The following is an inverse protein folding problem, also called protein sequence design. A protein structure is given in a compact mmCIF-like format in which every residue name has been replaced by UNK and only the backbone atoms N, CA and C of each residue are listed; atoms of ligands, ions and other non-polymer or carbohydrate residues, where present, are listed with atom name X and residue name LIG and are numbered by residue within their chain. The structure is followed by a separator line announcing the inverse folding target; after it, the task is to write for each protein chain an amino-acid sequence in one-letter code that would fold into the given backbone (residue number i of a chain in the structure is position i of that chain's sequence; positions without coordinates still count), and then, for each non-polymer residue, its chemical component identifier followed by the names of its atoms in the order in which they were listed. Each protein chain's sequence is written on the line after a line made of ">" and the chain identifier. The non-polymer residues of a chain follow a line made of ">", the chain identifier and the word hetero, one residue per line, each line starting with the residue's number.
data_IF_344220100978
#
_entry.id   IF_344220100978
#
_cell.length_a   1.000
_cell.length_b   1.000
_cell.length_c   1.000
_cell.angle_alpha   90.00
_cell.angle_beta   90.00
_cell.angle_gamma   90.00
#
_symmetry.space_group_name_H-M   'P 1'
#
loop_
_entity.id
_entity.type
_entity.pdbx_description
1 polymer ?
#
# COMPACT_ATOMS: atom_id res chain seq x y z
N UNK A 1 22.85 11.77 -15.49
CA UNK A 1 23.54 10.85 -15.33
C UNK A 1 22.86 9.49 -14.95
N UNK A 2 23.11 8.71 -14.97
CA UNK A 2 22.77 6.91 -15.61
C UNK A 2 21.27 7.25 -15.24
N UNK A 3 20.19 6.88 -16.10
CA UNK A 3 19.26 5.92 -16.60
C UNK A 3 19.20 4.61 -16.70
N UNK A 4 18.65 3.78 -15.87
CA UNK A 4 18.72 2.42 -16.88
C UNK A 4 17.21 2.35 -17.88
N UNK A 5 18.04 2.59 -18.82
CA UNK A 5 17.12 2.05 -20.56
C UNK A 5 17.45 0.77 -21.25
N UNK A 6 16.72 0.63 -21.23
CA UNK A 6 16.23 -1.08 -21.54
C UNK A 6 15.11 -1.63 -22.13
N UNK A 7 15.03 -3.09 -23.09
CA UNK A 7 14.20 -3.27 -23.79
C UNK A 7 13.46 -4.70 -22.69
N UNK A 8 14.24 -5.07 -21.61
CA UNK A 8 14.00 -5.90 -20.71
C UNK A 8 14.71 -5.86 -19.37
N UNK A 9 14.29 -6.10 -18.31
CA UNK A 9 14.30 -5.74 -17.03
C UNK A 9 14.31 -6.82 -16.16
N UNK A 10 14.71 -7.07 -15.48
CA UNK A 10 14.91 -8.59 -14.02
C UNK A 10 15.26 -7.90 -12.92
N UNK A 11 14.59 -7.26 -12.02
CA UNK A 11 15.29 -7.04 -10.45
C UNK A 11 14.91 -7.63 -9.45
N UNK A 12 15.83 -7.74 -8.60
CA UNK A 12 14.79 -8.34 -7.35
C UNK A 12 15.93 -8.35 -6.34
N UNK A 13 15.69 -7.57 -4.80
CA UNK A 13 16.19 -7.61 -3.99
C UNK A 13 17.08 -6.41 -3.91
N UNK A 14 16.75 -5.35 -5.01
CA UNK A 14 17.72 -3.95 -5.03
C UNK A 14 16.97 -2.68 -4.91
N UNK A 15 18.01 -1.76 -4.54
CA UNK A 15 17.96 -0.44 -4.34
C UNK A 15 18.12 0.38 -4.90
N UNK A 16 17.17 1.08 -6.09
CA UNK A 16 17.50 1.93 -6.51
C UNK A 16 17.25 3.65 -5.56
N UNK A 17 18.08 4.69 -5.40
CA UNK A 17 17.46 5.54 -4.77
C UNK A 17 18.55 6.90 -4.56
N UNK A 18 17.96 7.76 -4.55
CA UNK A 18 18.67 9.26 -4.87
C UNK A 18 19.22 9.29 -6.10
N UNK A 19 18.90 8.94 -7.20
CA UNK A 19 19.13 9.14 -8.57
C UNK A 19 18.25 10.56 -9.19
N UNK A 20 19.38 11.53 -10.10
CA UNK A 20 18.66 12.54 -10.70
C UNK A 20 19.32 12.37 -11.89
N UNK A 21 17.78 12.07 -12.35
CA UNK A 21 17.40 11.86 -13.95
C UNK A 21 16.67 13.22 -14.88
N UNK A 22 17.10 12.99 -16.18
CA UNK A 22 16.37 14.04 -16.74
C UNK A 22 14.86 13.08 -17.42
N UNK A 23 15.10 12.01 -17.52
CA UNK A 23 14.24 10.96 -18.19
C UNK A 23 13.77 10.20 -16.37
N UNK A 24 13.18 8.67 -16.51
CA UNK A 24 12.81 8.18 -15.43
C UNK A 24 14.38 7.66 -15.05
N UNK A 25 14.36 7.20 -13.95
CA UNK A 25 15.56 6.28 -13.31
C UNK A 25 15.68 5.19 -13.81
N UNK A 26 14.25 4.37 -14.39
CA UNK A 26 14.08 3.40 -14.82
C UNK A 26 13.31 3.17 -16.02
N UNK A 27 13.81 2.88 -17.49
CA UNK A 27 12.87 3.02 -18.73
C UNK A 27 13.04 1.71 -19.33
N UNK A 28 11.91 1.13 -19.48
CA UNK A 28 11.95 -0.34 -19.86
C UNK A 28 10.89 -0.14 -21.49
N UNK A 29 11.15 -0.11 -22.17
CA UNK A 29 10.36 -0.26 -23.55
C UNK A 29 10.04 -1.46 -23.59
N UNK A 30 10.30 -2.74 -23.16
CA UNK A 30 9.67 -3.84 -23.21
C UNK A 30 9.02 -4.29 -22.03
N UNK A 31 9.46 -5.98 -21.73
CA UNK A 31 8.66 -6.40 -20.38
C UNK A 31 9.85 -6.19 -19.11
N UNK A 32 9.26 -5.49 -17.95
CA UNK A 32 9.93 -5.47 -16.36
C UNK A 32 9.29 -6.19 -15.70
N UNK A 33 10.26 -6.74 -14.85
CA UNK A 33 10.01 -7.68 -13.63
C UNK A 33 10.55 -6.57 -12.74
N UNK A 34 9.89 -6.34 -11.12
CA UNK A 34 10.39 -5.81 -10.22
C UNK A 34 10.09 -6.45 -9.15
N UNK A 35 10.92 -6.94 -8.30
CA UNK A 35 10.68 -8.13 -7.06
C UNK A 35 10.88 -7.59 -5.78
N UNK A 36 10.34 -7.44 -4.65
CA UNK A 36 11.13 -7.02 -3.36
C UNK A 36 12.00 -5.66 -3.69
N UNK A 37 11.86 -5.32 -4.21
CA UNK A 37 12.88 -4.13 -3.97
C UNK A 37 12.10 -2.41 -3.77
N UNK A 38 13.60 -1.43 -3.92
CA UNK A 38 13.14 -0.47 -2.87
C UNK A 38 13.90 0.54 -4.13
N UNK A 39 12.49 1.48 -4.70
CA UNK A 39 12.91 2.87 -5.57
C UNK A 39 12.80 3.95 -4.86
N UNK A 40 13.56 4.66 -4.68
CA UNK A 40 13.28 5.87 -3.44
C UNK A 40 14.19 6.73 -3.76
N UNK A 41 13.52 8.33 -3.14
CA UNK A 41 14.35 9.31 -2.99
C UNK A 41 15.16 10.09 -4.42
N UNK A 42 14.13 9.29 -5.56
CA UNK A 42 14.45 9.47 -7.09
C UNK A 42 14.05 11.01 -7.58
N UNK A 43 14.89 11.34 -7.57
CA UNK A 43 14.34 13.25 -8.55
C UNK A 43 14.40 12.70 -9.91
N UNK A 44 13.37 13.09 -10.76
CA UNK A 44 13.06 12.90 -12.45
C UNK A 44 12.23 14.20 -12.98
N UNK A 45 13.01 14.70 -14.66
CA UNK A 45 12.25 15.65 -14.58
C UNK A 45 11.04 15.58 -15.45
N UNK A 46 11.39 14.21 -16.51
CA UNK A 46 9.95 14.19 -17.37
C UNK A 46 9.16 13.06 -16.98
N UNK A 47 9.41 11.55 -16.71
CA UNK A 47 8.79 9.98 -16.87
C UNK A 47 8.26 9.65 -15.36
N UNK A 48 8.73 10.25 -14.07
CA UNK A 48 8.68 9.51 -13.05
C UNK A 48 10.61 8.76 -12.95
N UNK A 49 9.71 7.65 -11.50
CA UNK A 49 10.99 6.97 -11.31
C UNK A 49 11.20 6.00 -12.32
N UNK A 50 9.71 5.29 -12.29
CA UNK A 50 9.69 3.93 -13.40
C UNK A 50 8.90 3.98 -14.28
N UNK A 51 9.44 4.28 -15.75
CA UNK A 51 8.13 4.38 -16.77
C UNK A 51 8.37 2.67 -17.54
N UNK A 52 7.26 2.01 -17.78
CA UNK A 52 7.03 0.93 -18.67
C UNK A 52 6.18 0.77 -19.92
N UNK A 53 6.81 0.84 -20.86
CA UNK A 53 6.59 0.68 -22.24
C UNK A 53 5.54 0.02 -22.96
N UNK A 54 4.89 0.02 -23.79
CA UNK A 54 4.37 -1.32 -24.72
C UNK A 54 5.01 -2.37 -24.84
N UNK A 55 4.88 -3.35 -24.40
CA UNK A 55 4.95 -4.69 -24.44
C UNK A 55 4.24 -5.72 -24.95
N UNK A 56 4.35 -6.71 -25.95
CA UNK A 56 3.43 -8.11 -25.98
C UNK A 56 3.15 -8.83 -24.66
N UNK A 57 4.69 -8.75 -23.62
CA UNK A 57 4.78 -9.23 -22.64
C UNK A 57 4.22 -8.28 -21.60
N UNK A 58 3.29 -8.84 -20.60
CA UNK A 58 3.13 -7.82 -19.44
C UNK A 58 4.37 -7.35 -18.12
N UNK A 59 4.72 -6.54 -18.05
CA UNK A 59 5.52 -6.35 -16.90
C UNK A 59 4.69 -6.54 -15.69
N UNK A 60 5.64 -6.89 -14.19
CA UNK A 60 5.17 -7.20 -13.37
C UNK A 60 5.79 -6.31 -12.25
N UNK A 61 5.35 -5.59 -11.18
CA UNK A 61 5.82 -5.30 -9.78
C UNK A 61 5.07 -6.15 -8.85
N UNK A 62 6.23 -6.55 -7.80
CA UNK A 62 5.44 -7.12 -7.11
C UNK A 62 6.68 -7.01 -5.66
N UNK A 63 5.99 -6.91 -4.32
CA UNK A 63 6.38 -6.79 -3.08
C UNK A 63 7.61 -5.48 -2.91
N UNK A 64 7.03 -4.33 -3.90
CA UNK A 64 8.12 -3.39 -4.44
C UNK A 64 7.65 -1.76 -3.22
N UNK A 65 9.16 -0.82 -3.18
CA UNK A 65 8.43 -0.17 -2.47
C UNK A 65 8.93 1.32 -3.50
N UNK A 66 8.09 2.39 -3.49
CA UNK A 66 8.32 3.35 -4.01
C UNK A 66 7.94 4.34 -3.08
N UNK A 67 9.16 5.29 -2.46
CA UNK A 67 8.95 6.04 -1.22
C UNK A 67 9.83 7.49 -1.55
N UNK A 68 9.28 8.50 -1.55
CA UNK A 68 9.64 9.71 -1.62
C UNK A 68 10.13 9.87 -2.98
N UNK A 69 9.62 9.80 -4.25
CA UNK A 69 10.17 9.51 -5.23
C UNK A 69 9.38 11.14 -5.93
N UNK A 70 10.75 12.45 -5.93
CA UNK A 70 10.50 13.13 -6.81
C UNK A 70 10.24 13.50 -8.54
N UNK A 71 9.12 13.83 -8.48
CA UNK A 71 8.79 14.44 -10.18
C UNK A 71 8.41 15.47 -10.51
N UNK A 72 9.93 16.62 -10.66
CA UNK A 72 10.03 17.75 -11.03
C UNK A 72 9.21 18.59 -12.71
N UNK A 73 8.07 18.79 -12.97
CA UNK A 73 8.59 19.20 -14.58
C UNK A 73 8.33 20.83 -14.95
N UNK A 74 8.98 21.03 -15.59
CA UNK A 74 8.41 22.78 -16.34
C UNK A 74 7.48 22.05 -17.45
N UNK A 75 6.56 21.39 -18.12
CA UNK A 75 5.74 21.01 -18.88
C UNK A 75 5.58 19.59 -19.40
N UNK A 76 5.90 18.50 -18.80
CA UNK A 76 6.00 17.18 -18.98
C UNK A 76 5.29 16.50 -17.39
N UNK A 77 4.43 15.39 -17.19
CA UNK A 77 3.55 15.16 -16.69
C UNK A 77 3.86 13.66 -15.76
N UNK A 78 5.36 14.22 -15.29
CA UNK A 78 5.98 13.30 -14.84
C UNK A 78 5.10 12.27 -12.98
N UNK A 79 4.66 11.05 -13.12
CA UNK A 79 4.03 10.13 -12.03
C UNK A 79 5.53 8.95 -11.71
N UNK A 80 5.50 9.11 -10.14
CA UNK A 80 6.38 8.30 -9.97
C UNK A 80 6.52 6.62 -10.65
N UNK A 81 5.79 6.03 -11.27
CA UNK A 81 4.80 5.03 -11.84
C UNK A 81 4.14 5.23 -13.27
N UNK A 82 4.94 5.11 -14.16
CA UNK A 82 3.84 5.12 -15.71
C UNK A 82 3.55 4.16 -16.19
N UNK A 83 2.43 3.18 -16.85
CA UNK A 83 2.40 2.48 -17.48
C UNK A 83 1.99 2.24 -18.51
N UNK A 84 2.31 2.22 -19.95
CA UNK A 84 1.94 2.77 -21.30
C UNK A 84 1.32 0.93 -21.56
N UNK A 85 2.26 -0.09 -20.98
CA UNK A 85 1.94 -1.02 -21.75
C UNK A 85 0.78 -2.29 -21.19
N UNK A 86 1.10 -3.20 -20.48
CA UNK A 86 0.38 -4.12 -19.73
C UNK A 86 0.91 -4.47 -18.09
N UNK A 87 0.71 -4.01 -17.24
CA UNK A 87 1.08 -4.21 -16.05
C UNK A 87 0.34 -4.97 -15.03
N UNK A 88 1.09 -6.18 -14.48
CA UNK A 88 0.46 -6.87 -13.12
C UNK A 88 1.76 -6.29 -12.10
N UNK A 89 0.44 -5.84 -10.77
CA UNK A 89 1.14 -5.09 -10.10
C UNK A 89 0.21 -5.71 -8.42
N UNK A 90 1.76 -6.23 -7.24
CA UNK A 90 1.26 -6.50 -6.34
C UNK A 90 1.98 -6.94 -5.25
N UNK A 91 1.31 -6.65 -3.55
CA UNK A 91 2.33 -6.27 -2.85
C UNK A 91 2.60 -4.72 -2.44
N UNK A 92 2.46 -3.97 -3.25
CA UNK A 92 3.61 -2.88 -2.99
C UNK A 92 3.37 -1.33 -2.65
N UNK A 93 3.82 -0.78 -2.11
CA UNK A 93 3.86 0.47 -1.43
C UNK A 93 4.09 1.71 -2.74
N UNK A 94 3.21 2.82 -2.53
CA UNK A 94 3.21 4.04 -2.88
C UNK A 94 3.33 4.91 -1.82
N UNK A 95 4.44 5.58 -1.77
CA UNK A 95 3.98 6.23 -0.13
C UNK A 95 5.21 7.48 -0.64
N UNK A 96 4.91 8.89 0.26
CA UNK A 96 5.12 10.57 0.32
C UNK A 96 6.06 10.53 -1.10
N UNK A 97 5.35 9.78 -2.35
CA UNK A 97 5.66 10.20 -3.99
C UNK A 97 5.30 11.74 -3.89
N UNK A 98 6.05 12.82 -4.53
CA UNK A 98 5.67 13.72 -4.68
C UNK A 98 5.98 14.66 -6.29
N UNK A 99 5.21 14.87 -6.53
CA UNK A 99 5.02 15.37 -8.16
C UNK A 99 4.72 17.08 -8.00
N UNK A 100 5.18 17.26 -9.14
CA UNK A 100 4.68 18.94 -9.84
C UNK A 100 3.12 18.82 -10.50
N UNK A 101 2.66 17.74 -11.08
CA UNK A 101 1.92 17.45 -12.09
C UNK A 101 1.18 15.94 -11.79
N UNK A 102 1.68 14.74 -11.56
CA UNK A 102 1.06 14.04 -11.69
C UNK A 102 1.07 12.88 -10.45
N UNK A 103 -0.23 12.12 -10.28
CA UNK A 103 0.01 10.74 -9.23
C UNK A 103 1.39 10.06 -9.29
N UNK A 104 1.36 9.16 -7.89
CA UNK A 104 2.41 7.96 -7.64
C UNK A 104 2.18 7.29 -8.64
N UNK A 105 0.90 6.80 -9.15
CA UNK A 105 0.74 6.25 -10.71
C UNK A 105 -0.29 6.14 -11.22
N UNK A 106 0.36 6.39 -12.95
CA UNK A 106 -0.44 6.64 -13.84
C UNK A 106 -0.50 5.64 -14.97
N UNK A 107 -1.57 5.16 -15.10
CA UNK A 107 -2.35 3.93 -16.15
C UNK A 107 -2.22 4.45 -17.62
N UNK A 108 -1.86 4.65 -18.65
CA UNK A 108 -2.55 4.89 -20.00
C UNK A 108 -2.63 3.76 -20.80
N UNK A 109 -1.97 2.38 -20.34
CA UNK A 109 -2.26 0.85 -20.59
C UNK A 109 -3.56 0.38 -19.93
N UNK A 110 -2.86 -0.97 -19.58
CA UNK A 110 -3.88 -2.07 -18.98
C UNK A 110 -3.17 -2.24 -18.00
N UNK A 111 -3.68 -2.07 -16.20
CA UNK A 111 -2.82 -2.28 -15.24
C UNK A 111 -4.45 -3.41 -14.07
N UNK A 112 -3.50 -4.58 -13.46
CA UNK A 112 -3.95 -5.01 -12.67
C UNK A 112 -3.43 -5.06 -11.50
N UNK A 113 -3.61 -4.26 -10.55
CA UNK A 113 -3.41 -4.01 -9.33
C UNK A 113 -3.93 -4.69 -8.41
N UNK A 114 -3.34 -5.41 -7.19
CA UNK A 114 -3.68 -6.13 -6.14
C UNK A 114 -3.20 -5.46 -4.82
N UNK A 115 -3.82 -5.82 -3.66
CA UNK A 115 -2.94 -5.82 -2.51
C UNK A 115 -1.71 -4.70 -2.17
N UNK A 116 -2.34 -4.33 -2.66
CA UNK A 116 -1.10 -2.49 -2.81
C UNK A 116 -1.62 -1.42 -1.82
N UNK A 117 -0.78 -0.48 -1.36
CA UNK A 117 -1.32 0.64 -0.83
C UNK A 117 -0.96 1.65 -1.67
N UNK A 118 -1.38 2.70 -1.81
CA UNK A 118 -1.24 4.22 -1.64
C UNK A 118 -1.47 5.05 -0.83
N UNK A 119 -0.71 5.50 -0.12
CA UNK A 119 -0.77 6.67 1.41
C UNK A 119 0.30 7.38 0.87
N UNK A 120 -0.70 8.83 1.32
CA UNK A 120 0.77 10.14 1.65
C UNK A 120 1.46 10.67 0.79
N UNK A 121 0.86 10.41 -0.72
CA UNK A 121 1.11 10.64 -1.81
C UNK A 121 0.98 12.11 -1.96
N UNK A 122 1.90 13.11 -2.60
CA UNK A 122 1.39 14.31 -2.58
C UNK A 122 1.57 15.02 -4.55
N UNK A 123 0.76 15.85 -4.73
CA UNK A 123 0.65 16.43 -5.84
C UNK A 123 0.65 17.95 -5.45
N UNK A 124 1.98 19.08 -5.53
CA UNK A 124 1.83 20.47 -5.32
C UNK A 124 2.06 20.79 -7.17
N UNK A 125 0.78 22.15 -6.92
CA UNK A 125 0.80 22.54 -8.03
C UNK A 125 0.25 23.81 -8.42
N UNK A 126 1.01 24.46 -9.80
CA UNK A 126 0.86 25.65 -10.42
C UNK A 126 -0.52 25.50 -11.52
N UNK A 127 -0.49 24.64 -12.46
CA UNK A 127 -1.08 24.46 -13.40
C UNK A 127 -2.16 23.92 -14.19
N UNK A 128 -2.15 22.35 -13.87
CA UNK A 128 -3.69 21.55 -14.02
C UNK A 128 -4.08 20.89 -13.23
N UNK A 129 -5.46 19.72 -13.76
CA UNK A 129 -6.30 19.34 -12.94
C UNK A 129 -5.36 17.97 -12.52
N UNK A 130 -5.35 17.66 -11.27
CA UNK A 130 -4.74 16.66 -10.80
C UNK A 130 -4.80 15.44 -9.76
N UNK A 131 -4.40 14.35 -9.48
CA UNK A 131 -4.45 13.15 -8.40
C UNK A 131 -3.13 13.15 -8.14
N UNK A 132 -2.86 12.77 -6.44
CA UNK A 132 -1.91 12.09 -6.08
C UNK A 132 -1.31 10.72 -5.64
N UNK A 133 -2.89 10.02 -6.06
CA UNK A 133 -2.70 8.56 -5.39
C UNK A 133 -2.64 8.05 -6.96
N UNK A 134 -3.86 7.87 -7.61
CA UNK A 134 -3.64 7.01 -8.93
C UNK A 134 -4.45 7.54 -9.90
N UNK A 135 -4.09 7.97 -11.28
CA UNK A 135 -4.41 8.43 -12.44
C UNK A 135 -4.60 7.29 -13.31
N UNK A 136 -5.77 6.69 -14.04
CA UNK A 136 -6.46 6.09 -14.96
C UNK A 136 -6.80 6.48 -16.25
N UNK A 137 -5.79 6.76 -17.20
CA UNK A 137 -6.14 6.75 -19.01
C UNK A 137 -6.73 5.59 -19.65
N UNK A 138 -6.19 4.51 -18.81
CA UNK A 138 -6.49 3.22 -19.70
C UNK A 138 -7.45 2.21 -19.55
N UNK A 139 -7.09 0.82 -18.94
CA UNK A 139 -8.04 0.32 -18.37
C UNK A 139 -7.39 -0.12 -17.19
N UNK A 140 -7.87 -0.37 -15.97
CA UNK A 140 -7.44 -0.89 -14.42
C UNK A 140 -8.41 -1.67 -13.85
N UNK A 141 -7.74 -2.60 -13.07
CA UNK A 141 -8.57 -3.31 -12.12
C UNK A 141 -7.90 -3.34 -10.93
N UNK A 142 -8.42 -2.66 -9.89
CA UNK A 142 -8.08 -2.82 -8.99
C UNK A 142 -8.73 -3.44 -7.62
N UNK A 143 -8.36 -4.96 -6.85
CA UNK A 143 -8.54 -5.87 -5.95
C UNK A 143 -7.57 -5.62 -4.77
N UNK A 144 -8.79 -5.44 -3.53
CA UNK A 144 -7.98 -5.11 -2.19
C UNK A 144 -6.68 -3.99 -2.20
N UNK A 145 -6.83 -3.31 -2.57
CA UNK A 145 -5.84 -2.18 -2.78
C UNK A 145 -6.42 -0.48 -1.66
N UNK A 146 -5.87 -0.23 -1.09
CA UNK A 146 -6.24 0.88 -0.31
C UNK A 146 -5.31 2.10 -1.09
N UNK A 147 -6.40 3.41 -1.12
CA UNK A 147 -6.05 4.44 -1.23
C UNK A 147 -6.19 5.54 -0.36
N UNK A 148 -5.30 6.11 0.49
CA UNK A 148 -5.44 6.46 1.65
C UNK A 148 -4.72 8.22 1.69
N UNK A 149 -4.97 8.99 2.42
CA UNK A 149 -4.32 10.09 2.73
C UNK A 149 -3.32 10.92 1.66
N UNK A 150 -3.58 10.64 0.47
CA UNK A 150 -3.17 11.38 -0.50
C UNK A 150 -3.57 12.65 -0.93
N UNK A 151 -2.89 13.47 -1.02
CA UNK A 151 -3.10 15.21 -1.10
C UNK A 151 -2.81 16.21 -2.48
N UNK A 152 -3.71 17.09 -2.55
CA UNK A 152 -3.21 17.62 -4.16
C UNK A 152 -3.26 18.67 -3.39
N UNK A 153 -2.63 19.66 -3.56
CA UNK A 153 -2.07 21.03 -2.70
C UNK A 153 -2.23 21.97 -3.89
N UNK A 154 -3.32 22.41 -4.22
CA UNK A 154 -3.23 23.31 -5.41
C UNK A 154 -2.74 25.14 -4.99
N UNK A 155 -1.69 25.72 -5.66
CA UNK A 155 -1.18 27.02 -5.42
C UNK A 155 -1.91 28.02 -5.86
N UNK A 156 -3.15 28.30 -7.15
CA UNK A 156 -4.29 29.01 -7.23
C UNK A 156 -5.86 28.27 -7.34
N UNK A 157 -6.65 29.18 -6.63
CA UNK A 157 -8.34 28.94 -6.40
C UNK A 157 -8.83 29.01 -7.75
N UNK A 158 -8.43 30.04 -8.73
CA UNK A 158 -9.16 30.32 -10.17
C UNK A 158 -9.55 29.39 -10.96
N UNK A 159 -8.99 28.31 -10.82
CA UNK A 159 -9.11 27.20 -11.95
C UNK A 159 -10.36 26.77 -11.93
N UNK A 160 -10.52 25.60 -10.76
CA UNK A 160 -11.67 24.87 -10.48
C UNK A 160 -11.79 23.63 -10.99
N UNK A 161 -10.35 23.92 -11.42
CA UNK A 161 -9.79 22.12 -11.32
C UNK A 161 -9.00 21.22 -10.38
N UNK A 162 -9.63 20.70 -9.27
CA UNK A 162 -8.82 19.82 -8.72
C UNK A 162 -9.64 18.86 -8.39
N UNK A 163 -9.56 17.60 -8.28
CA UNK A 163 -10.33 15.92 -8.26
C UNK A 163 -9.65 15.20 -8.07
N UNK A 164 -9.98 14.03 -7.03
CA UNK A 164 -9.19 12.78 -7.13
C UNK A 164 -7.49 13.05 -6.01
N UNK A 165 -7.98 13.93 -5.06
CA UNK A 165 -6.80 13.31 -4.28
C UNK A 165 -5.96 11.24 -3.85
N UNK A 166 -7.23 10.73 -4.08
CA UNK A 166 -7.03 9.08 -4.23
C UNK A 166 -7.05 8.81 -5.95
N UNK A 167 -7.77 9.17 -6.09
CA UNK A 167 -8.41 8.38 -7.72
C UNK A 167 -9.09 9.17 -8.46
N UNK A 168 -8.40 9.12 -9.78
CA UNK A 168 -8.81 9.92 -11.11
C UNK A 168 -9.04 9.10 -11.91
N UNK A 169 -10.18 8.62 -12.54
CA UNK A 169 -10.28 7.98 -13.89
C UNK A 169 -10.89 8.65 -14.65
N UNK A 170 -10.34 8.63 -15.83
CA UNK A 170 -10.25 9.28 -17.36
C UNK A 170 -11.02 7.85 -18.14
N UNK A 171 -10.51 6.53 -17.88
CA UNK A 171 -10.88 5.34 -18.28
C UNK A 171 -11.66 4.49 -18.16
N UNK A 172 -11.10 3.22 -17.61
CA UNK A 172 -11.93 2.25 -17.02
C UNK A 172 -11.55 1.64 -15.92
N UNK A 173 -12.57 1.48 -15.06
CA UNK A 173 -12.24 1.64 -13.60
C UNK A 173 -12.81 -0.06 -12.57
N UNK A 174 -12.65 -0.95 -12.65
CA UNK A 174 -13.36 -1.66 -11.91
C UNK A 174 -12.46 -1.92 -10.31
N UNK A 175 -13.43 -2.04 -9.63
CA UNK A 175 -12.86 -2.22 -7.92
C UNK A 175 -13.44 -3.07 -7.33
N UNK A 176 -12.81 -4.31 -6.68
CA UNK A 176 -12.88 -5.19 -5.74
C UNK A 176 -12.29 -5.27 -4.41
N UNK A 177 -13.29 -5.19 -3.37
CA UNK A 177 -12.68 -5.35 -2.08
C UNK A 177 -11.45 -4.12 -1.80
N UNK A 178 -12.07 -3.18 -2.55
CA UNK A 178 -10.92 -1.60 -2.33
C UNK A 178 -10.75 -0.69 -0.92
N UNK A 179 -10.72 0.29 -0.25
CA UNK A 179 -10.75 0.70 0.67
C UNK A 179 -9.85 2.56 -0.08
N UNK A 180 -10.91 3.34 -0.35
CA UNK A 180 -10.20 4.68 -0.55
C UNK A 180 -11.17 5.89 0.14
N UNK A 181 -9.78 6.54 1.32
CA UNK A 181 -10.47 7.09 2.00
C UNK A 181 -9.97 8.30 2.73
N UNK A 182 -9.97 9.65 3.01
CA UNK A 182 -9.14 10.17 3.73
C UNK A 182 -8.51 11.16 2.61
N UNK A 183 -8.74 11.09 1.44
CA UNK A 183 -7.97 11.44 0.10
C UNK A 183 -8.23 13.24 0.56
N UNK A 184 -7.78 13.95 0.00
CA UNK A 184 -7.91 15.46 -0.02
C UNK A 184 -7.26 16.42 -1.41
N UNK A 185 -8.16 17.27 -1.63
CA UNK A 185 -7.75 18.22 -2.79
C UNK A 185 -7.64 19.76 -1.85
N UNK A 186 -7.18 20.57 -2.03
CA UNK A 186 -7.44 21.96 -1.32
C UNK A 186 -6.62 22.55 -2.11
N UNK A 187 -6.97 24.13 -2.38
CA UNK A 187 -5.73 25.18 -2.51
C UNK A 187 -5.79 26.44 -0.98
N UNK A 188 -4.35 26.19 -1.22
CA UNK A 188 -3.61 27.10 -0.34
C UNK A 188 -4.31 28.44 0.22
N UNK A 189 -4.40 29.07 1.16
CA UNK A 189 -5.02 30.15 1.36
C UNK A 189 -6.54 30.09 1.49
N UNK A 190 -6.94 29.50 0.98
CA UNK A 190 -8.85 29.61 0.33
C UNK A 190 -9.77 28.36 1.11
N UNK A 191 -10.73 28.74 1.36
CA UNK A 191 -11.71 27.81 2.11
C UNK A 191 -12.08 27.06 1.19
N UNK A 192 -12.10 26.83 -0.24
CA UNK A 192 -12.17 25.54 -1.10
C UNK A 192 -11.65 24.53 -0.78
N UNK A 193 -12.91 23.50 -0.65
CA UNK A 193 -12.77 22.14 -0.63
C UNK A 193 -12.92 21.57 -2.42
N UNK A 194 -12.34 21.17 -3.18
CA UNK A 194 -12.69 20.49 -4.40
C UNK A 194 -13.11 19.11 -4.05
N UNK A 195 -14.20 18.65 -5.30
CA UNK A 195 -14.91 17.59 -5.73
C UNK A 195 -14.53 16.71 -5.80
N UNK A 196 -15.08 15.70 -5.66
CA UNK A 196 -14.48 13.78 -5.83
C UNK A 196 -13.15 13.88 -5.39
N UNK A 197 -12.45 13.82 -4.05
CA UNK A 197 -11.54 14.00 -3.09
C UNK A 197 -10.88 12.75 -3.02
N UNK A 198 -11.93 11.89 -2.73
CA UNK A 198 -11.22 10.57 -2.45
C UNK A 198 -11.57 9.50 -3.91
N UNK A 199 -12.41 9.86 -5.17
CA UNK A 199 -12.82 9.21 -6.10
C UNK A 199 -13.02 10.28 -7.16
N UNK A 200 -12.46 10.79 -8.19
CA UNK A 200 -13.06 11.76 -9.49
C UNK A 200 -13.34 11.14 -10.80
N UNK A 201 -14.44 11.19 -11.29
CA UNK A 201 -15.25 10.10 -12.51
C UNK A 201 -15.79 9.07 -12.05
N UNK A 202 -15.99 7.98 -12.97
CA UNK A 202 -16.88 6.68 -12.75
C UNK A 202 -15.90 5.52 -12.62
N UNK A 203 -16.55 4.57 -11.78
CA UNK A 203 -16.31 3.35 -10.93
C UNK A 203 -16.96 2.04 -11.20
N UNK A 204 -16.69 0.71 -11.73
CA UNK A 204 -17.57 -0.04 -12.16
C UNK A 204 -16.56 -1.57 -10.91
N UNK A 205 -18.22 -1.08 -9.62
CA UNK A 205 -17.86 -1.82 -8.59
C UNK A 205 -18.34 -3.50 -9.22
N UNK A 206 -17.31 -4.00 -8.54
CA UNK A 206 -17.62 -5.48 -8.60
C UNK A 206 -17.51 -6.25 -6.63
N UNK A 207 -18.84 -5.17 -5.91
CA UNK A 207 -18.53 -5.62 -4.65
C UNK A 207 -17.24 -5.37 -3.57
N UNK A 208 -18.13 -5.02 -2.51
CA UNK A 208 -17.12 -4.88 -1.40
C UNK A 208 -16.06 -3.94 -0.99
N UNK A 209 -16.65 -2.76 -1.54
CA UNK A 209 -15.36 -1.30 -1.12
C UNK A 209 -15.96 -0.86 -0.78
N UNK A 210 -15.26 0.40 0.52
CA UNK A 210 -15.17 0.82 1.32
C UNK A 210 -14.81 2.67 0.59
N UNK A 211 -15.87 3.36 0.40
CA UNK A 211 -14.98 4.49 -0.11
C UNK A 211 -16.22 5.69 1.04
N UNK A 212 -15.10 6.59 1.53
CA UNK A 212 -15.16 7.61 2.64
C UNK A 212 -16.19 8.77 1.86
N UNK A 213 -15.65 9.60 0.76
CA UNK A 213 -16.43 10.44 0.08
C UNK A 213 -16.87 9.83 -1.18
N UNK A 214 -17.96 10.01 -1.87
CA UNK A 214 -18.59 9.18 -2.73
C UNK A 214 -19.04 10.93 -3.66
N UNK A 215 -18.59 11.84 -3.42
CA UNK A 215 -18.73 13.15 -4.30
C UNK A 215 -18.68 12.91 -5.55
N UNK A 216 -19.46 13.30 -6.91
CA UNK A 216 -18.47 12.96 -8.03
C UNK A 216 -17.65 12.00 -8.23
N UNK A 217 -18.24 10.66 -7.89
CA UNK A 217 -17.85 9.41 -8.37
C UNK A 217 -19.13 9.29 -8.47
N UNK A 218 -18.95 8.60 -9.90
CA UNK A 218 -20.88 7.91 -10.67
C UNK A 218 -20.01 6.25 -10.47
N UNK A 219 -20.75 5.48 -9.68
CA UNK A 219 -20.85 4.36 -8.91
C UNK A 219 -21.55 3.23 -9.83
N UNK A 220 -21.34 2.53 -10.50
CA UNK A 220 -22.02 1.51 -11.30
C UNK A 220 -21.64 -0.44 -11.18
N UNK A 221 -22.51 -1.15 -11.65
CA UNK A 221 -21.92 -2.43 -10.94
C UNK A 221 -22.50 -2.89 -10.33
N UNK A 222 -22.05 -3.85 -9.61
CA UNK A 222 -21.96 -5.01 -8.65
C UNK A 222 -21.86 -3.81 -7.26
N UNK A 223 -22.88 -3.14 -6.05
CA UNK A 223 -22.32 -2.78 -5.42
C UNK A 223 -22.87 -3.71 -3.55
N UNK A 224 -22.66 -4.88 -4.40
CA UNK A 224 -22.96 -6.03 -2.93
C UNK A 224 -22.07 -5.71 -1.94
N UNK A 225 -22.12 -5.20 -0.78
CA UNK A 225 -21.33 -5.17 0.31
C UNK A 225 -20.56 -3.76 0.64
N UNK A 226 -20.91 -2.65 -1.07
CA UNK A 226 -20.02 -1.57 -0.78
C UNK A 226 -20.51 -1.26 1.06
N UNK A 227 -19.45 -0.04 1.30
CA UNK A 227 -19.52 0.81 2.35
C UNK A 227 -19.17 2.20 2.36
N UNK A 228 -20.61 3.35 2.30
CA UNK A 228 -19.90 4.50 1.64
C UNK A 228 -19.95 5.33 3.23
N UNK A 229 -19.31 6.70 3.16
CA UNK A 229 -19.66 7.31 4.17
C UNK A 229 -18.98 7.01 5.93
N UNK A 230 -18.12 5.96 6.01
CA UNK A 230 -17.79 5.85 6.97
C UNK A 230 -16.07 5.83 7.34
N UNK A 231 -15.75 6.18 8.14
CA UNK A 231 -14.51 6.18 8.35
C UNK A 231 -13.42 4.69 8.29
N UNK A 232 -12.94 4.31 8.07
CA UNK A 232 -11.97 2.66 8.32
C UNK A 232 -11.24 2.61 8.97
N UNK A 233 -11.27 3.80 9.96
CA UNK A 233 -10.09 3.66 11.36
C UNK A 233 -9.32 2.80 11.22
N UNK A 234 -8.01 3.36 10.54
CA UNK A 234 -6.75 3.05 9.80
C UNK A 234 -5.67 3.46 11.00
N UNK A 235 -4.94 2.67 11.75
CA UNK A 235 -3.91 3.00 12.25
C UNK A 235 -2.46 3.59 11.36
N UNK A 236 -1.33 4.09 11.42
CA UNK A 236 -0.78 4.75 10.93
C UNK A 236 0.15 3.65 9.84
N UNK A 237 0.64 4.33 8.78
CA UNK A 237 1.74 3.52 8.17
C UNK A 237 2.74 3.34 8.62
N UNK A 238 2.69 1.63 8.62
CA UNK A 238 4.29 1.14 9.36
C UNK A 238 4.43 -0.08 9.57
N UNK A 239 5.47 -0.80 9.70
CA UNK A 239 5.61 -1.98 9.45
C UNK A 239 5.01 -2.71 10.42
N UNK A 240 3.91 -3.56 9.70
CA UNK A 240 2.52 -4.39 10.54
C UNK A 240 2.71 -5.99 9.60
N UNK A 241 4.47 -5.92 9.76
CA UNK A 241 4.81 -7.16 8.74
C UNK A 241 4.97 -7.68 7.51
N UNK A 242 5.41 -8.65 6.51
CA UNK A 242 5.15 -8.74 5.46
C UNK A 242 6.29 -7.57 4.55
N UNK A 243 6.58 -7.33 3.63
CA UNK A 243 7.48 -7.18 2.45
C UNK A 243 7.69 -5.58 1.99
N UNK A 244 6.24 -5.03 2.71
CA UNK A 244 6.05 -3.56 2.74
C UNK A 244 4.98 -3.31 3.40
N UNK A 245 5.30 -1.53 4.40
CA UNK A 245 4.64 -1.04 5.28
C UNK A 245 2.94 -1.06 5.08
N UNK A 246 1.97 -1.17 5.42
CA UNK A 246 0.66 -1.19 5.32
C UNK A 246 -0.23 -0.14 6.60
N UNK A 247 -1.31 -0.07 6.54
CA UNK A 247 -2.32 0.42 7.31
C UNK A 247 -3.18 -0.56 7.94
N UNK A 248 -2.80 -1.10 9.52
CA UNK A 248 -3.76 -1.76 9.92
C UNK A 248 -5.18 -1.23 9.91
N UNK A 249 -6.25 -2.18 9.94
CA UNK A 249 -7.41 -1.48 10.52
C UNK A 249 -7.47 -1.66 12.35
N UNK A 250 -8.02 -0.94 12.45
CA UNK A 250 -8.24 -0.43 14.31
C UNK A 250 -9.83 -1.01 14.47
N UNK A 251 -9.69 -1.10 15.91
CA UNK A 251 -10.83 -2.34 16.62
C UNK A 251 -12.02 -1.69 16.03
N UNK A 252 -13.34 -1.80 16.06
CA UNK A 252 -14.54 -1.52 14.94
C UNK A 252 -14.18 -0.75 13.65
N UNK A 253 -13.42 -1.04 13.18
CA UNK A 253 -13.20 -0.60 11.29
C UNK A 253 -14.16 -1.49 10.95
N UNK A 254 -14.84 -0.41 10.07
CA UNK A 254 -16.21 -0.85 8.99
C UNK A 254 -16.02 -1.76 7.97
N UNK A 255 -14.07 -1.97 7.68
CA UNK A 255 -13.47 -2.84 7.06
C UNK A 255 -13.55 -4.50 7.34
N UNK A 256 -13.51 -4.40 8.76
CA UNK A 256 -13.00 -5.63 9.04
C UNK A 256 -14.50 -6.57 8.76
N UNK A 257 -14.11 -7.78 8.70
CA UNK A 257 -15.23 -8.97 8.02
C UNK A 257 -15.77 -8.40 7.14
N UNK A 258 -16.15 -7.14 6.26
CA UNK A 258 -16.88 -6.79 5.41
C UNK A 258 -16.71 -7.02 3.82
N UNK A 259 -15.54 -7.77 3.54
CA UNK A 259 -14.76 -8.18 2.42
C UNK A 259 -15.51 -8.98 1.57
N UNK A 260 -15.15 -9.01 -0.11
CA UNK A 260 -16.31 -10.09 -0.61
C UNK A 260 -15.37 -11.60 -0.24
N UNK A 261 -16.50 -12.90 -0.25
CA UNK A 261 -16.47 -14.09 0.14
C UNK A 261 -15.23 -14.58 -1.48
N UNK A 262 -15.32 -13.87 -1.90
CA UNK A 262 -14.38 -14.75 -3.34
C UNK A 262 -12.98 -14.48 -3.01
N UNK A 263 -12.62 -13.67 -2.19
CA UNK A 263 -11.00 -13.28 -1.76
C UNK A 263 -10.50 -14.63 -0.30
N UNK A 264 -11.84 -15.33 -0.35
CA UNK A 264 -10.95 -16.28 0.53
C UNK A 264 -10.35 -17.79 -0.12
N UNK A 265 -8.84 -17.68 0.16
CA UNK A 265 -8.17 -18.64 -0.74
C UNK A 265 -6.56 -17.52 -0.94
N UNK A 266 -6.83 -16.31 -1.06
CA UNK A 266 -5.74 -15.32 -1.27
C UNK A 266 -5.20 -14.60 -0.15
N UNK A 267 -4.00 -14.33 -0.35
CA UNK A 267 -3.41 -13.24 1.12
C UNK A 267 -3.71 -11.47 0.78
N UNK A 268 -3.45 -11.42 2.10
CA UNK A 268 -3.08 -9.22 1.87
C UNK A 268 -1.73 -8.90 1.32
N UNK A 269 -1.38 -7.91 1.54
CA UNK A 269 -0.63 -7.29 1.15
C UNK A 269 0.81 -7.79 1.81
N UNK A 270 0.77 -7.99 2.72
CA UNK A 270 1.84 -9.09 3.93
C UNK A 270 2.35 -9.87 3.54
N UNK A 271 1.49 -10.99 2.61
CA UNK A 271 1.11 -12.61 2.51
C UNK A 271 -0.11 -13.13 3.69
N UNK A 272 -0.34 -12.93 4.43
CA UNK A 272 -1.33 -13.30 5.42
C UNK A 272 -2.25 -13.39 4.55
N UNK A 273 -2.88 -15.08 5.15
CA UNK A 273 -4.07 -15.30 3.99
C UNK A 273 -5.25 -14.75 4.54
N UNK A 274 -6.12 -14.50 3.60
CA UNK A 274 -7.35 -13.90 3.85
C UNK A 274 -8.80 -14.68 4.30
N UNK A 275 -8.34 -15.86 4.69
CA UNK A 275 -9.21 -16.74 5.44
C UNK A 275 -8.77 -17.23 6.68
N UNK A 276 -9.24 -16.87 7.73
CA UNK A 276 -8.74 -16.88 9.26
C UNK A 276 -9.71 -18.29 9.83
N UNK A 277 -10.49 -18.61 8.95
CA UNK A 277 -11.11 -20.11 9.63
C UNK A 277 -12.63 -19.89 9.47
N UNK A 278 -13.39 -20.85 10.15
CA UNK A 278 -14.56 -20.99 9.65
C UNK A 278 -15.63 -19.96 10.38
N UNK A 279 -16.53 -19.40 9.06
CA UNK A 279 -17.25 -17.80 9.46
C UNK A 279 -16.54 -16.62 9.17
N UNK A 280 -15.44 -17.14 9.26
CA UNK A 280 -14.46 -15.40 8.58
C UNK A 280 -14.92 -15.04 7.51
N UNK A 281 -14.83 -13.56 7.22
CA UNK A 281 -14.85 -13.13 5.97
C UNK A 281 -13.46 -12.44 6.01
N UNK A 282 -13.27 -11.95 4.70
CA UNK A 282 -11.63 -11.44 4.80
C UNK A 282 -12.28 -9.75 4.81
N UNK A 283 -11.09 -8.83 4.60
CA UNK A 283 -11.43 -7.54 4.97
C UNK A 283 -11.52 -6.85 3.70
N UNK A 284 -11.94 -5.46 3.84
CA UNK A 284 -11.75 -4.73 2.87
C UNK A 284 -10.26 -3.85 3.05
N UNK A 285 -10.03 -3.62 1.59
CA UNK A 285 -8.64 -3.09 1.60
C UNK A 285 -7.23 -4.38 1.16
N UNK A 286 -5.82 -3.71 1.21
CA UNK A 286 -5.40 -4.28 1.28
C UNK A 286 -4.26 -4.69 2.69
N UNK A 287 -4.93 -4.99 3.30
CA UNK A 287 -4.67 -5.17 5.10
C UNK A 287 -5.77 -5.92 5.03
N UNK A 288 -5.35 -7.47 6.16
CA UNK A 288 -6.40 -8.52 6.83
C UNK A 288 -6.00 -8.17 8.33
N UNK A 289 -7.19 -7.89 9.20
CA UNK A 289 -6.90 -8.04 10.15
C UNK A 289 -6.98 -9.70 10.57
N UNK A 290 -6.20 -9.72 11.60
CA UNK A 290 -5.94 -11.25 11.98
C UNK A 290 -6.98 -11.20 13.49
N UNK A 291 -8.04 -11.82 13.03
CA UNK A 291 -8.86 -12.79 14.04
C UNK A 291 -8.34 -13.68 14.58
N UNK A 292 -7.34 -13.49 15.61
CA UNK A 292 -6.72 -14.45 16.35
C UNK A 292 -6.89 -14.34 18.20
N UNK A 293 -7.85 -14.60 18.80
CA UNK A 293 -7.75 -14.50 19.77
C UNK A 293 -6.51 -15.31 20.89
N UNK A 294 -5.69 -15.69 19.77
CA UNK A 294 -4.47 -16.58 20.33
C UNK A 294 -3.35 -15.60 19.66
N UNK A 295 -2.15 -15.03 20.29
CA UNK A 295 -1.20 -14.40 20.14
C UNK A 295 -0.06 -15.12 19.38
N UNK A 296 0.10 -14.76 18.40
CA UNK A 296 1.78 -15.38 17.58
C UNK A 296 2.74 -15.10 17.22
N UNK A 297 3.63 -15.07 17.40
CA UNK A 297 5.06 -14.97 16.76
C UNK A 297 5.56 -14.96 15.90
N UNK A 298 5.91 -14.35 15.06
CA UNK A 298 6.27 -14.67 13.87
C UNK A 298 7.73 -14.00 13.59
N UNK A 299 9.04 -15.06 13.29
CA UNK A 299 10.41 -14.13 12.84
C UNK A 299 10.49 -12.98 12.08
N UNK A 300 11.11 -12.23 12.46
CA UNK A 300 11.75 -11.24 11.95
C UNK A 300 13.36 -11.53 11.10
N UNK A 301 13.31 -11.02 9.44
CA UNK A 301 14.72 -10.77 9.36
C UNK A 301 15.64 -10.60 10.57
N UNK A 302 16.97 -10.76 11.06
CA UNK A 302 17.41 -9.69 11.39
C UNK A 302 19.25 -10.00 10.98
N UNK A 303 20.15 -8.56 10.63
CA UNK A 303 21.06 -8.52 10.35
C UNK A 303 22.06 -8.69 11.26
N UNK A 304 21.99 -8.69 12.56
CA UNK A 304 22.62 -9.38 13.88
C UNK A 304 22.57 -10.80 14.17
N UNK A 305 22.78 -11.63 14.17
CA UNK A 305 23.09 -12.95 14.08
C UNK A 305 23.15 -13.43 15.53
N UNK A 306 22.85 -12.53 16.48
CA UNK A 306 23.10 -12.51 18.47
C UNK A 306 21.70 -11.97 18.57
N UNK A 307 20.84 -11.71 17.57
CA UNK A 307 19.45 -11.67 18.03
C UNK A 307 18.31 -12.41 17.32
N UNK A 308 17.45 -12.79 18.39
CA UNK A 308 15.95 -13.24 17.50
C UNK A 308 15.41 -12.15 17.61
N UNK A 309 15.29 -11.32 16.28
CA UNK A 309 13.48 -10.14 16.23
C UNK A 309 12.69 -11.00 15.84
N UNK A 310 11.45 -10.59 16.61
CA UNK A 310 9.89 -11.28 16.17
C UNK A 310 8.96 -10.07 16.66
N UNK A 311 8.07 -10.47 15.52
CA UNK A 311 6.84 -9.78 15.55
C UNK A 311 5.56 -10.65 16.59
N UNK A 312 5.19 -10.23 17.65
CA UNK A 312 3.80 -10.28 18.23
C UNK A 312 2.52 -9.60 17.42
N UNK A 313 1.66 -10.94 16.79
CA UNK A 313 0.23 -10.04 16.61
C UNK A 313 -0.20 -11.10 17.62
N UNK A 314 -1.09 -10.23 18.31
CA UNK A 314 -2.19 -10.42 18.96
C UNK A 314 -3.31 -9.36 19.12
N UNK A 315 -4.22 -9.65 19.84
CA UNK A 315 -5.27 -8.31 20.24
C UNK A 315 -4.71 -7.23 20.73
N UNK A 316 -5.08 -6.13 19.83
CA UNK A 316 -5.07 -4.55 20.40
C UNK A 316 -5.11 -4.20 21.29
N UNK A 317 -4.31 -2.79 22.05
CA UNK A 317 -3.95 -2.49 23.49
C UNK A 317 -3.86 -2.86 24.44
N UNK A 318 -3.51 -4.75 24.10
CA UNK A 318 -3.49 -5.72 25.10
C UNK A 318 -1.81 -6.07 25.34
N UNK A 319 -1.90 -6.36 26.60
CA UNK A 319 -0.72 -6.70 27.14
C UNK A 319 -0.39 -8.39 27.25
N UNK A 320 0.73 -8.66 27.13
CA UNK A 320 0.86 -10.20 27.17
C UNK A 320 2.57 -10.53 27.85
N UNK A 321 3.02 -11.23 28.22
CA UNK A 321 4.05 -12.37 29.11
C UNK A 321 4.61 -13.21 27.79
N UNK A 322 5.68 -12.53 27.33
CA UNK A 322 6.83 -13.44 26.40
C UNK A 322 7.48 -14.17 27.66
N UNK A 323 7.53 -15.90 27.41
CA UNK A 323 8.24 -16.60 28.11
C UNK A 323 9.10 -17.90 27.06
N UNK A 324 9.74 -18.20 27.67
CA UNK A 324 10.80 -19.01 27.11
C UNK A 324 11.15 -20.10 27.95
N UNK A 325 11.52 -21.22 27.14
CA UNK A 325 12.07 -22.30 27.54
C UNK A 325 12.85 -23.30 26.59
N UNK A 326 13.86 -24.33 27.16
CA UNK A 326 14.81 -24.81 26.47
C UNK A 326 14.62 -26.56 26.24
N UNK A 327 13.05 -26.51 26.14
CA UNK A 327 12.66 -27.90 25.56
C UNK A 327 11.15 -27.37 25.63
N UNK A 328 10.82 -28.66 24.28
CA UNK A 328 9.15 -28.28 24.36
C UNK A 328 8.35 -29.44 24.82
N UNK A 329 9.18 -30.48 25.36
CA UNK A 329 8.58 -32.08 25.76
C UNK A 329 8.12 -31.95 27.15
N UNK A 330 8.69 -31.11 28.11
CA UNK A 330 8.57 -31.09 29.50
C UNK A 330 8.60 -29.42 30.12
N UNK A 331 8.35 -28.42 29.55
CA UNK A 331 8.96 -26.99 29.71
C UNK A 331 8.56 -26.64 30.59
N UNK A 332 9.97 -25.76 31.42
CA UNK A 332 9.86 -24.66 32.39
C UNK A 332 10.21 -23.37 31.83
N UNK A 333 9.05 -22.47 31.76
CA UNK A 333 8.56 -21.21 31.35
C UNK A 333 9.08 -20.47 32.41
N UNK A 334 10.09 -19.72 31.59
CA UNK A 334 10.60 -18.57 32.53
C UNK A 334 9.92 -17.15 31.59
N UNK A 335 9.56 -16.09 32.20
CA UNK A 335 9.28 -14.96 31.87
C UNK A 335 10.57 -14.45 31.60
N UNK A 336 10.30 -13.46 29.81
CA UNK A 336 11.48 -12.73 29.58
C UNK A 336 11.01 -11.37 29.33
N UNK A 337 9.95 -11.02 29.01
CA UNK A 337 9.47 -9.03 28.89
C UNK A 337 7.91 -9.71 29.05
N UNK A 338 7.35 -8.09 29.65
CA UNK A 338 5.88 -8.06 28.80
C UNK A 338 6.23 -7.12 27.77
N UNK A 339 5.01 -7.49 26.94
CA UNK A 339 4.51 -6.68 25.96
C UNK A 339 3.02 -6.05 25.90
N UNK A 340 3.29 -4.97 25.46
CA UNK A 340 1.76 -4.72 25.21
C UNK A 340 1.74 -4.01 23.48
N UNK A 341 0.59 -5.21 22.82
CA UNK A 341 0.54 -4.52 21.96
C UNK A 341 0.18 -2.98 21.39
N UNK A 342 0.57 -2.28 20.66
CA UNK A 342 0.01 -0.81 19.68
C UNK A 342 -1.53 -1.16 19.39
N UNK A 343 -2.09 -0.48 18.76
CA UNK A 343 -3.31 -0.25 18.45
C UNK A 343 -4.19 -1.26 17.22
N UNK A 344 -2.59 -1.44 16.67
CA UNK A 344 -3.08 -2.80 15.64
C UNK A 344 -3.02 -4.14 16.21
N UNK A 345 -2.52 -4.39 16.67
CA UNK A 345 -2.36 -5.74 17.79
C UNK A 345 -0.81 -5.55 17.55
N UNK A 346 -0.16 -5.29 17.35
CA UNK A 346 1.58 -5.58 17.28
C UNK A 346 2.18 -5.24 18.53
N UNK A 347 3.27 -6.00 18.79
CA UNK A 347 4.14 -6.00 19.38
C UNK A 347 5.61 -6.37 18.91
N UNK A 348 6.52 -5.44 18.97
CA UNK A 348 8.12 -6.30 18.50
C UNK A 348 8.81 -6.32 20.12
N UNK A 349 9.81 -7.46 19.54
CA UNK A 349 10.66 -7.85 20.73
C UNK A 349 11.60 -8.43 20.06
N UNK A 350 12.83 -8.20 20.69
CA UNK A 350 14.10 -9.23 20.31
C UNK A 350 14.42 -9.51 21.76
N UNK A 351 15.46 -11.34 21.76
CA UNK A 351 15.50 -11.63 22.38
C UNK A 351 17.07 -12.11 21.90
N UNK A 352 18.37 -12.01 22.71
CA UNK A 352 19.43 -12.41 22.51
C UNK A 352 19.82 -13.58 21.91
N UNK A 353 20.05 -14.22 21.10
CA UNK A 353 20.64 -15.72 20.93
C UNK A 353 22.08 -15.82 21.01
N UNK A 354 22.31 -17.03 21.94
CA UNK A 354 23.72 -17.57 22.40
C UNK A 354 23.67 -18.50 21.60
N UNK A 355 25.02 -18.92 21.61
CA UNK A 355 25.72 -19.57 20.14
C UNK A 355 25.57 -21.00 21.12
N UNK A 356 25.13 -21.50 22.32
CA UNK A 356 24.55 -22.97 22.96
C UNK A 356 23.09 -23.15 22.56
N UNK A 357 21.93 -22.21 22.35
CA UNK A 357 21.25 -22.65 21.95
C UNK A 357 20.59 -22.98 20.52
N UNK A 358 20.80 -24.44 20.56
CA UNK A 358 19.97 -24.69 19.53
C UNK A 358 18.34 -25.18 19.34
N UNK A 359 17.72 -25.01 20.56
CA UNK A 359 16.20 -25.08 20.80
C UNK A 359 15.74 -24.03 22.09
N UNK A 360 15.44 -22.85 21.94
CA UNK A 360 14.91 -21.56 22.06
C UNK A 360 13.28 -21.43 22.16
N UNK A 361 12.47 -22.49 22.63
CA UNK A 361 11.01 -22.52 22.41
C UNK A 361 10.34 -20.88 23.09
N UNK A 362 9.74 -20.26 22.53
CA UNK A 362 8.77 -18.66 22.87
C UNK A 362 7.20 -19.15 22.93
N UNK A 363 6.71 -18.52 23.93
CA UNK A 363 5.47 -18.56 23.98
C UNK A 363 4.93 -17.17 24.37
N UNK A 364 3.69 -16.76 24.56
CA UNK A 364 3.10 -15.30 24.50
C UNK A 364 1.75 -16.18 25.56
N UNK A 365 1.73 -15.33 26.63
CA UNK A 365 0.27 -15.68 27.28
C UNK A 365 -0.54 -14.57 27.98
N UNK A 366 -1.56 -14.20 27.76
CA UNK A 366 -2.40 -13.16 28.45
C UNK A 366 -2.05 -13.26 29.78
N UNK A 367 -2.28 -12.10 30.51
CA UNK A 367 -2.42 -12.02 32.01
C UNK A 367 -3.60 -12.82 32.77
#
# INVERSE_FOLDING_TARGET
>A
MLAVICESLSMTNCLVDQNLTYSATIQCNGAAALGDSIVSENTTLTYGAVYLGQSATPSRIERTKFVANISESEGSSPSALINLGTLEMSGCLFTEQWSTSHAAFANHGTATVSDTTFSGNTVSERYDPRTAGIENYGTMILRSVTVVSNTVEAISPDRGYGGGGGIRNYGTLTMANCLVSGNRAYATGTPFIFPGQDILGSVISDGHNLILNTNDCVITGDTTGNVYGKDPLLGPLQDNGGPTPTHALLPGSPAIAAGSPSMIGTSDQRGLPRYQGPGSRPDIGAYQTLSRPTPVIFPLASDDPALFLALLVGEPTTPYKLQQAGEITNPTWTEVTDLTTDRGGFARFATPRTSSETKTFLRVTKP
#
